data_IF_508094248178
#
_entry.id   IF_508094248178
#
_cell.length_a   1.000
_cell.length_b   1.000
_cell.length_c   1.000
_cell.angle_alpha   90.00
_cell.angle_beta   90.00
_cell.angle_gamma   90.00
#
_symmetry.space_group_name_H-M   'P 1'
#
loop_
_entity.id
_entity.type
_entity.pdbx_description
1 polymer ?
#
# COMPACT_ATOMS: atom_id res chain seq x y z
N UNK A 1 -7.25 -20.72 18.04
CA UNK A 1 -8.67 -19.91 17.47
C UNK A 1 -8.08 -19.25 16.02
N UNK A 2 -8.59 -18.73 15.16
CA UNK A 2 -8.39 -18.10 13.71
C UNK A 2 -8.12 -16.97 14.38
N UNK A 3 -7.09 -16.38 13.15
CA UNK A 3 -6.13 -14.79 13.95
C UNK A 3 -5.79 -14.69 12.19
N UNK A 4 -6.34 -13.13 11.64
CA UNK A 4 -5.41 -12.60 10.66
C UNK A 4 -4.29 -12.04 10.78
N UNK A 5 -3.60 -11.85 9.87
CA UNK A 5 -2.31 -10.86 9.63
C UNK A 5 -2.57 -9.61 9.64
N UNK A 6 -2.12 -8.84 10.65
CA UNK A 6 -1.88 -7.93 11.02
C UNK A 6 -0.72 -6.57 9.68
N UNK A 7 -1.95 -5.61 8.93
CA UNK A 7 -1.19 -4.72 7.86
C UNK A 7 -0.53 -3.70 8.46
N UNK A 8 0.60 -3.89 8.41
CA UNK A 8 1.74 -2.87 8.82
C UNK A 8 1.87 -1.53 7.92
N UNK A 9 1.48 -1.41 6.92
CA UNK A 9 1.69 0.19 6.58
C UNK A 9 1.09 0.84 7.37
N UNK A 10 1.95 0.90 8.31
CA UNK A 10 1.60 2.29 9.46
C UNK A 10 2.03 3.87 8.57
N UNK A 11 0.64 4.41 8.55
CA UNK A 11 1.26 5.98 8.06
C UNK A 11 1.64 6.58 9.59
N UNK A 12 2.56 7.07 8.99
CA UNK A 12 3.15 8.18 10.50
C UNK A 12 2.75 9.71 10.01
N UNK A 13 2.52 10.29 11.48
CA UNK A 13 1.53 11.50 11.13
C UNK A 13 2.58 12.85 9.91
N UNK A 14 3.62 12.49 10.32
CA UNK A 14 4.85 13.03 9.10
C UNK A 14 3.75 13.17 7.53
N UNK A 15 3.43 11.55 7.20
CA UNK A 15 3.13 11.41 5.97
C UNK A 15 2.53 11.98 5.17
N UNK A 16 1.06 12.50 6.40
CA UNK A 16 -0.23 13.25 6.00
C UNK A 16 0.24 14.53 5.45
N UNK A 17 0.93 15.40 5.77
CA UNK A 17 1.58 16.62 5.63
C UNK A 17 2.04 16.53 3.51
N UNK A 18 3.20 15.19 3.44
CA UNK A 18 3.86 14.87 2.62
C UNK A 18 2.85 14.62 1.55
N UNK A 19 2.01 13.77 1.54
CA UNK A 19 1.14 13.10 0.70
C UNK A 19 0.05 14.29 0.42
N UNK A 20 -0.44 15.78 1.37
CA UNK A 20 -1.63 17.10 0.52
C UNK A 20 -0.53 17.21 -0.31
N UNK A 21 0.60 17.80 0.31
CA UNK A 21 1.56 18.48 -0.56
C UNK A 21 1.31 17.48 -1.88
N UNK A 22 2.14 16.55 -2.02
CA UNK A 22 2.11 15.88 -3.45
C UNK A 22 0.96 15.93 -4.49
N UNK A 23 -0.49 15.60 -3.67
CA UNK A 23 -1.57 15.79 -4.22
C UNK A 23 -2.07 17.34 -4.77
N UNK A 24 -2.13 18.24 -3.96
CA UNK A 24 -1.92 19.43 -4.30
C UNK A 24 -0.79 19.84 -5.67
N UNK A 25 0.46 19.48 -5.60
CA UNK A 25 0.60 19.75 -6.86
C UNK A 25 0.67 19.24 -7.69
N UNK A 26 0.68 18.14 -7.82
CA UNK A 26 -0.04 16.87 -9.08
C UNK A 26 -1.22 17.89 -9.74
N UNK A 27 -2.44 17.63 -8.78
CA UNK A 27 -3.30 18.25 -9.22
C UNK A 27 -3.27 19.70 -10.18
N UNK A 28 -1.95 20.82 -9.20
CA UNK A 28 -1.64 22.02 -10.32
C UNK A 28 -1.25 21.61 -11.63
N UNK A 29 -0.14 20.67 -11.41
CA UNK A 29 0.48 20.15 -13.11
C UNK A 29 -0.78 19.87 -13.82
N UNK A 30 -1.78 19.03 -13.37
CA UNK A 30 -2.96 18.46 -14.43
C UNK A 30 -3.97 19.63 -14.56
N UNK A 31 -3.74 21.02 -14.18
CA UNK A 31 -4.80 22.32 -14.51
C UNK A 31 -4.35 22.93 -15.60
N UNK A 32 -2.52 22.72 -15.49
CA UNK A 32 -1.69 23.58 -16.33
C UNK A 32 -1.82 22.25 -17.93
N UNK A 33 -2.09 21.25 -17.81
CA UNK A 33 -1.58 20.39 -18.60
C UNK A 33 -2.85 19.38 -18.80
N UNK A 34 -3.34 19.19 -19.09
CA UNK A 34 -4.54 17.51 -18.72
C UNK A 34 -3.68 16.26 -19.01
N UNK A 35 -2.89 16.30 -20.29
CA UNK A 35 -1.98 15.65 -20.78
C UNK A 35 -1.03 14.74 -19.62
N UNK A 36 -0.40 15.86 -19.00
CA UNK A 36 0.38 15.52 -17.59
C UNK A 36 0.67 14.34 -17.07
N UNK A 37 -0.34 13.59 -16.52
CA UNK A 37 -0.46 12.26 -15.93
C UNK A 37 0.33 11.09 -17.26
N UNK A 38 0.40 11.12 -18.59
CA UNK A 38 0.57 10.75 -19.39
C UNK A 38 1.79 10.80 -20.33
N UNK A 39 2.95 11.35 -19.56
CA UNK A 39 3.89 11.81 -19.70
C UNK A 39 4.91 11.15 -18.47
N UNK A 40 4.43 10.48 -17.46
CA UNK A 40 4.72 10.36 -16.12
C UNK A 40 4.95 8.66 -16.46
N UNK A 41 6.14 7.83 -16.95
CA UNK A 41 6.64 6.71 -16.58
C UNK A 41 6.60 6.07 -15.26
N UNK A 42 5.46 5.65 -14.83
CA UNK A 42 5.10 5.03 -13.83
C UNK A 42 6.10 3.96 -13.57
N UNK A 43 6.79 3.56 -12.47
CA UNK A 43 7.63 2.65 -12.32
C UNK A 43 7.85 1.79 -10.59
N UNK A 44 7.32 0.58 -10.80
CA UNK A 44 7.43 0.41 -9.35
C UNK A 44 8.31 -1.69 -9.66
N UNK A 45 8.50 -2.26 -8.30
CA UNK A 45 9.04 -3.63 -8.27
C UNK A 45 7.78 -4.53 -7.89
N UNK A 46 7.57 -5.31 -8.42
CA UNK A 46 6.34 -6.89 -7.97
C UNK A 46 7.14 -7.69 -7.79
N UNK A 47 6.62 -8.52 -6.65
CA UNK A 47 7.12 -10.00 -6.56
C UNK A 47 5.79 -10.76 -6.94
N UNK A 48 5.79 -11.59 -7.88
CA UNK A 48 5.66 -12.70 -8.00
C UNK A 48 6.02 -14.51 -7.74
N UNK A 49 5.31 -14.80 -6.86
CA UNK A 49 5.34 -16.33 -6.02
C UNK A 49 4.25 -17.09 -6.82
N UNK A 50 5.07 -18.50 -6.63
CA UNK A 50 4.59 -19.63 -7.42
C UNK A 50 2.52 -20.30 -6.63
N UNK A 51 3.00 -19.76 -5.24
CA UNK A 51 1.69 -19.62 -5.29
C UNK A 51 0.40 -18.75 -4.56
N UNK A 52 1.01 -17.91 -5.97
CA UNK A 52 -0.10 -16.70 -5.86
C UNK A 52 0.44 -15.15 -4.61
N UNK A 53 -0.86 -14.39 -5.51
CA UNK A 53 -0.72 -13.48 -4.06
C UNK A 53 -1.54 -13.68 -3.02
N UNK A 54 -0.36 -13.25 -2.17
CA UNK A 54 -1.36 -12.90 -0.29
C UNK A 54 -2.72 -12.31 -0.24
N UNK A 55 -3.53 -13.24 -0.52
CA UNK A 55 -5.05 -12.57 -0.28
C UNK A 55 -5.46 -12.66 1.53
N UNK A 56 -4.96 -10.88 2.46
CA UNK A 56 -4.83 -10.74 3.26
C UNK A 56 -6.17 -11.44 3.82
N UNK A 57 -7.28 -11.15 3.34
CA UNK A 57 -8.85 -11.88 3.64
C UNK A 57 -8.77 -13.07 4.02
N UNK A 58 -8.25 -14.39 3.00
CA UNK A 58 -8.26 -15.70 3.09
C UNK A 58 -6.90 -16.11 3.80
N UNK A 59 -6.19 -15.24 4.37
CA UNK A 59 -4.85 -15.94 4.87
C UNK A 59 -5.53 -16.02 6.73
N UNK A 60 -5.46 -17.19 7.15
CA UNK A 60 -5.80 -17.29 8.55
C UNK A 60 -5.19 -18.01 9.02
N UNK A 61 -4.58 -17.75 10.06
CA UNK A 61 -3.50 -18.03 11.12
C UNK A 61 -3.75 -19.18 12.27
N UNK A 62 -4.06 -20.53 12.61
CA UNK A 62 -4.62 -21.21 13.50
C UNK A 62 -3.70 -21.10 14.76
N UNK A 63 -3.85 -20.96 15.99
CA UNK A 63 -2.88 -20.91 17.03
C UNK A 63 -3.88 -20.67 18.32
N UNK A 64 -3.18 -21.27 19.20
CA UNK A 64 -3.87 -21.22 20.52
C UNK A 64 -3.95 -19.68 21.11
N UNK A 65 -2.79 -18.86 21.04
CA UNK A 65 -3.27 -17.85 21.19
C UNK A 65 -2.91 -16.71 20.18
N UNK A 66 -3.39 -15.23 20.31
CA UNK A 66 -2.50 -14.52 19.11
C UNK A 66 -1.19 -13.98 19.05
N UNK A 67 -0.98 -14.22 17.47
CA UNK A 67 1.12 -14.43 17.77
C UNK A 67 1.04 -13.49 17.11
N UNK A 68 0.34 -11.77 17.07
CA UNK A 68 -0.02 -10.73 16.69
C UNK A 68 0.87 -10.68 15.16
N UNK A 69 0.70 -11.64 14.27
CA UNK A 69 1.71 -11.91 13.08
C UNK A 69 0.89 -11.24 11.96
N UNK A 70 2.41 -10.74 11.64
CA UNK A 70 3.07 -9.17 10.20
C UNK A 70 3.53 -10.30 9.81
N UNK A 71 3.76 -10.06 8.24
CA UNK A 71 4.54 -10.59 7.49
C UNK A 71 4.97 -9.37 6.62
N UNK A 72 6.15 -9.17 6.16
CA UNK A 72 6.84 -7.69 5.87
C UNK A 72 6.75 -7.88 4.24
#
# INVERSE_FOLDING_TARGET
>A
HPFHYQRVQQLLARDEQQRIYFCEGFLAQCRQNISFPDRILWTDEATFTPNGIFNSRNFVLWQNENPHAIRQ
#
